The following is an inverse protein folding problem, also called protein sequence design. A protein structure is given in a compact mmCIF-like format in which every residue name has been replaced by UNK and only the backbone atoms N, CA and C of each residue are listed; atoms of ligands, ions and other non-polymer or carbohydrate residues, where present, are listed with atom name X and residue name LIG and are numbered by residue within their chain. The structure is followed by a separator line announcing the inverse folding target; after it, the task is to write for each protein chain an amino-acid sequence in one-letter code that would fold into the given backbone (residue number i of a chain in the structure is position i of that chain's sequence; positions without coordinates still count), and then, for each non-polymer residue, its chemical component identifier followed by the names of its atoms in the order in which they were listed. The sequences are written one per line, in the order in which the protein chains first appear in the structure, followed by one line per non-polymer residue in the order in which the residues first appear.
data_IF_628756290390
#
_entry.id   IF_628756290390
#
_cell.length_a   1.000
_cell.length_b   1.000
_cell.length_c   1.000
_cell.angle_alpha   90.00
_cell.angle_beta   90.00
_cell.angle_gamma   90.00
#
_symmetry.space_group_name_H-M   'P 1'
#
loop_
_entity.id
_entity.type
_entity.pdbx_description
1 polymer ?
#
# COMPACT_ATOMS: atom_id res chain seq x y z
N UNK A 1 -2.16 34.50 11.42
CA UNK A 1 -3.22 33.30 12.13
C UNK A 1 -2.30 32.49 12.83
N UNK A 2 -1.44 32.97 13.71
CA UNK A 2 -0.53 32.20 14.35
C UNK A 2 -0.43 32.07 15.37
N UNK A 3 -1.55 32.42 16.30
CA UNK A 3 -1.60 32.34 17.53
C UNK A 3 -2.57 31.80 18.95
N UNK A 4 -3.48 30.60 18.00
CA UNK A 4 -4.49 30.11 18.59
C UNK A 4 -4.08 28.19 18.52
N UNK A 5 -3.02 28.49 18.91
CA UNK A 5 -2.10 26.87 18.63
C UNK A 5 -1.55 26.97 19.94
N UNK A 6 -2.01 27.73 20.80
CA UNK A 6 -1.09 27.76 22.50
C UNK A 6 -1.77 27.04 23.66
N UNK A 7 -2.90 26.57 23.39
CA UNK A 7 -3.65 26.71 24.63
C UNK A 7 -4.44 24.71 24.44
N UNK A 8 -3.71 23.79 23.54
CA UNK A 8 -4.43 22.49 23.78
C UNK A 8 -3.53 21.61 25.07
N UNK A 9 -2.57 22.18 25.47
CA UNK A 9 -1.56 21.89 26.26
C UNK A 9 -1.90 21.05 27.54
N UNK A 10 -2.88 20.35 27.57
CA UNK A 10 -3.24 19.33 28.97
C UNK A 10 -3.91 18.15 28.52
N UNK A 11 -3.42 17.47 27.30
CA UNK A 11 -3.60 16.01 27.51
C UNK A 11 -2.31 15.57 26.70
N UNK A 12 -2.21 14.42 27.23
CA UNK A 12 -0.47 13.52 26.89
C UNK A 12 -0.64 13.33 25.69
N UNK A 13 -0.19 14.13 24.93
CA UNK A 13 -0.49 14.12 23.11
C UNK A 13 0.40 12.22 22.58
N UNK A 14 -0.17 11.04 22.93
CA UNK A 14 0.53 9.92 22.58
C UNK A 14 0.44 10.12 21.30
N UNK A 15 1.53 10.77 20.26
CA UNK A 15 2.19 10.57 18.90
C UNK A 15 3.20 9.37 18.47
N UNK A 16 2.92 8.62 17.38
CA UNK A 16 3.95 7.69 17.58
C UNK A 16 5.02 8.52 16.77
N UNK A 17 5.80 9.05 17.80
CA UNK A 17 7.04 9.69 17.41
C UNK A 17 8.36 8.69 17.42
N UNK A 18 8.75 8.35 16.37
CA UNK A 18 10.25 6.79 16.80
C UNK A 18 11.13 7.96 17.16
N UNK A 19 11.40 7.41 18.87
CA UNK A 19 12.25 7.61 19.37
C UNK A 19 13.71 8.30 18.77
N UNK A 20 14.24 9.37 18.53
CA UNK A 20 15.25 10.19 18.19
C UNK A 20 16.32 9.14 18.27
N UNK A 21 16.36 8.81 16.52
CA UNK A 21 18.00 8.13 16.54
C UNK A 21 17.40 6.17 15.42
N UNK A 22 16.21 6.30 15.80
CA UNK A 22 15.10 4.80 15.38
C UNK A 22 14.56 5.68 13.89
N UNK A 23 14.79 6.97 13.56
CA UNK A 23 13.90 7.37 12.12
C UNK A 23 14.48 7.20 11.06
N UNK A 24 16.12 6.89 11.20
CA UNK A 24 16.76 5.98 10.17
C UNK A 24 16.49 5.03 9.39
N UNK A 25 16.02 4.09 10.88
CA UNK A 25 15.70 2.96 10.07
C UNK A 25 14.43 2.78 9.90
N UNK A 26 13.20 3.42 10.30
CA UNK A 26 11.71 3.30 10.16
C UNK A 26 11.62 3.39 8.93
N UNK A 27 12.45 4.39 7.80
CA UNK A 27 12.06 5.16 6.84
C UNK A 27 13.23 4.49 6.14
N UNK A 28 13.96 3.12 6.31
CA UNK A 28 14.82 2.29 5.20
C UNK A 28 13.93 1.46 4.83
N UNK A 29 13.27 0.69 6.41
CA UNK A 29 12.26 -0.35 6.10
C UNK A 29 11.17 0.12 5.11
N UNK A 30 10.43 1.03 5.78
CA UNK A 30 9.43 1.34 4.83
C UNK A 30 9.93 1.81 2.80
N UNK A 31 10.95 2.44 3.28
CA UNK A 31 11.36 2.50 2.12
C UNK A 31 11.75 1.46 1.12
N UNK A 32 12.01 -0.13 1.19
CA UNK A 32 12.02 -1.51 0.90
C UNK A 32 10.66 -1.86 0.70
N UNK A 33 10.03 -1.45 1.86
CA UNK A 33 8.41 -2.40 1.62
C UNK A 33 7.98 -1.67 0.41
N UNK A 34 8.11 -0.31 0.05
CA UNK A 34 7.34 0.99 -1.02
C UNK A 34 8.05 -0.12 -2.27
N UNK A 35 9.30 0.11 -2.55
CA UNK A 35 9.94 -0.73 -3.59
C UNK A 35 9.30 -2.36 -4.31
N UNK A 36 9.44 -3.12 -2.66
CA UNK A 36 9.03 -3.91 -2.85
C UNK A 36 7.37 -4.50 -3.61
N UNK A 37 6.76 -3.70 -2.86
CA UNK A 37 5.07 -3.42 -3.66
C UNK A 37 5.22 -3.02 -4.72
N UNK A 38 5.97 -2.01 -5.31
CA UNK A 38 5.94 -1.77 -6.62
C UNK A 38 6.37 -2.87 -7.52
N UNK A 39 7.53 -3.82 -7.46
CA UNK A 39 7.92 -4.80 -8.03
C UNK A 39 7.02 -5.49 -8.75
N UNK A 40 6.13 -6.22 -6.90
CA UNK A 40 4.81 -6.80 -7.08
C UNK A 40 3.71 -6.91 -8.17
N UNK A 41 3.42 -5.09 -7.88
CA UNK A 41 2.38 -5.13 -8.97
C UNK A 41 2.84 -5.11 -10.22
N UNK A 42 4.16 -5.17 -10.45
CA UNK A 42 4.69 -4.97 -12.30
C UNK A 42 4.46 -6.50 -12.35
N UNK A 43 5.59 -7.28 -11.91
CA UNK A 43 5.53 -8.44 -12.28
C UNK A 43 3.84 -9.37 -12.20
N UNK A 44 3.12 -8.96 -11.23
CA UNK A 44 1.30 -9.56 -10.89
C UNK A 44 0.85 -9.07 -12.56
N UNK A 45 0.87 -8.13 -13.21
CA UNK A 45 0.35 -7.21 -14.16
C UNK A 45 1.28 -8.44 -15.95
N UNK A 46 2.74 -8.66 -15.40
CA UNK A 46 3.39 -9.00 -16.69
C UNK A 46 3.08 -10.35 -16.70
N UNK A 47 3.06 -11.37 -15.36
CA UNK A 47 2.33 -12.91 -15.31
C UNK A 47 1.24 -12.88 -15.86
N UNK A 48 0.24 -12.03 -15.06
CA UNK A 48 -1.05 -12.04 -15.89
C UNK A 48 -1.16 -11.99 -17.29
N UNK A 49 -1.05 -11.11 -18.12
CA UNK A 49 -0.57 -11.05 -19.57
C UNK A 49 0.14 -12.08 -20.21
N UNK A 50 1.02 -13.06 -19.76
CA UNK A 50 1.90 -13.98 -20.22
C UNK A 50 1.00 -15.01 -19.78
N UNK A 51 -0.03 -15.37 -18.69
CA UNK A 51 -0.73 -16.07 -18.68
C UNK A 51 -1.63 -16.68 -19.79
N UNK A 52 -2.39 -15.16 -20.24
CA UNK A 52 -3.67 -14.70 -20.98
C UNK A 52 -2.87 -15.53 -22.71
N UNK A 53 -1.58 -14.60 -23.37
CA UNK A 53 -1.16 -15.17 -24.22
C UNK A 53 -0.57 -16.68 -24.34
N UNK A 54 0.15 -17.18 -23.34
CA UNK A 54 0.14 -18.70 -23.15
C UNK A 54 -1.04 -19.32 -22.89
N UNK A 55 -2.25 -19.02 -22.49
CA UNK A 55 -3.46 -19.43 -22.63
C UNK A 55 -4.14 -19.84 -23.68
N UNK A 56 -3.69 -18.92 -24.32
CA UNK A 56 -4.39 -18.70 -25.47
C UNK A 56 -3.64 -19.31 -26.33
N UNK A 57 -2.20 -19.86 -26.88
CA UNK A 57 -1.57 -20.79 -27.67
C UNK A 57 -1.40 -21.92 -27.62
N UNK A 58 -1.67 -22.11 -26.30
CA UNK A 58 -1.40 -23.51 -25.87
C UNK A 58 -3.12 -24.40 -25.62
N UNK A 59 -4.56 -23.45 -26.08
CA UNK A 59 -5.66 -23.76 -26.27
C UNK A 59 -6.46 -24.27 -25.14
N UNK A 60 -5.85 -23.79 -23.46
CA UNK A 60 -6.02 -24.29 -22.47
C UNK A 60 -6.58 -22.76 -21.87
N UNK A 61 -7.82 -23.32 -22.07
CA UNK A 61 -9.13 -22.08 -21.30
C UNK A 61 -8.84 -21.93 -20.10
N UNK A 62 -8.29 -23.24 -19.54
CA UNK A 62 -8.29 -22.84 -17.69
C UNK A 62 -7.23 -21.69 -17.60
N UNK A 63 -6.20 -21.87 -18.21
CA UNK A 63 -5.28 -20.50 -18.40
C UNK A 63 -5.10 -19.16 -18.46
N UNK A 64 -5.66 -18.66 -19.65
CA UNK A 64 -6.50 -18.20 -20.27
C UNK A 64 -8.00 -17.09 -19.08
N UNK A 65 -8.48 -17.82 -18.49
CA UNK A 65 -9.71 -17.55 -17.24
C UNK A 65 -9.07 -17.03 -16.08
N UNK A 66 -7.84 -17.84 -15.70
CA UNK A 66 -7.07 -17.61 -14.59
C UNK A 66 -5.96 -16.53 -14.38
N UNK A 67 -5.61 -16.02 -15.48
CA UNK A 67 -5.01 -15.08 -16.30
C UNK A 67 -5.80 -13.38 -15.98
N UNK A 68 -6.79 -13.70 -16.75
CA UNK A 68 -8.03 -12.61 -16.89
C UNK A 68 -8.36 -12.23 -15.18
N UNK A 69 -9.11 -13.34 -14.45
CA UNK A 69 -8.76 -13.07 -13.00
C UNK A 69 -7.72 -12.47 -11.90
N UNK A 70 -6.14 -13.10 -12.63
CA UNK A 70 -5.65 -12.75 -11.85
C UNK A 70 -5.09 -11.17 -12.16
N UNK A 71 -4.96 -10.20 -13.52
CA UNK A 71 -5.41 -8.76 -14.10
C UNK A 71 -6.04 -8.33 -13.12
N UNK A 72 -7.50 -8.72 -12.79
CA UNK A 72 -8.59 -7.83 -12.24
C UNK A 72 -7.87 -7.72 -11.03
N UNK A 73 -7.64 -8.79 -10.17
CA UNK A 73 -6.89 -8.78 -8.64
C UNK A 73 -6.35 -7.75 -8.70
N UNK A 74 -5.14 -7.76 -9.50
CA UNK A 74 -3.94 -6.69 -9.28
C UNK A 74 -4.92 -5.42 -9.41
N UNK A 75 -5.14 -5.16 -10.35
CA UNK A 75 -5.80 -4.17 -10.31
C UNK A 75 -6.55 -3.49 -9.22
N UNK A 76 -7.24 -4.59 -8.40
CA UNK A 76 -8.41 -4.56 -7.46
C UNK A 76 -7.06 -4.13 -5.69
N UNK A 77 -5.46 -4.78 -6.14
CA UNK A 77 -5.11 -4.41 -4.79
C UNK A 77 -4.38 -2.96 -4.97
N UNK A 78 -3.89 -2.83 -6.32
CA UNK A 78 -3.22 -1.68 -6.48
C UNK A 78 -4.84 0.12 -6.22
N UNK A 79 -6.24 -0.51 -6.42
CA UNK A 79 -6.73 0.36 -5.92
C UNK A 79 -6.56 0.31 -4.39
N UNK A 80 -6.68 -0.48 -3.50
CA UNK A 80 -6.43 -0.98 -1.99
C UNK A 80 -5.39 -0.23 -1.65
N UNK A 81 -4.22 -0.19 -2.26
CA UNK A 81 -3.07 0.25 -1.60
C UNK A 81 -3.36 1.87 -1.36
N UNK A 82 -4.18 2.13 -3.14
CA UNK A 82 -4.16 3.73 -2.31
C UNK A 82 -5.47 3.91 -1.58
N UNK A 83 -6.53 3.53 -1.33
CA UNK A 83 -7.52 3.80 -0.30
C UNK A 83 -7.30 3.59 1.12
N UNK A 84 -6.59 2.15 1.19
CA UNK A 84 -5.90 1.53 2.43
C UNK A 84 -5.06 2.81 3.31
N UNK A 85 -4.43 3.49 3.12
CA UNK A 85 -3.93 4.19 4.19
C UNK A 85 -4.69 5.74 4.33
N UNK A 86 -6.19 5.88 3.42
CA UNK A 86 -6.93 6.94 3.97
C UNK A 86 -7.79 6.19 4.89
N UNK A 87 -8.37 5.33 4.63
CA UNK A 87 -9.40 4.54 5.53
C UNK A 87 -8.60 4.43 7.13
N UNK A 88 -7.61 4.05 7.00
CA UNK A 88 -6.48 3.74 8.02
C UNK A 88 -6.63 4.68 8.86
N UNK A 89 -5.95 6.09 8.30
CA UNK A 89 -6.03 7.37 8.95
C UNK A 89 -7.04 8.16 9.67
N UNK A 90 -8.10 7.43 8.96
CA UNK A 90 -9.39 7.79 9.63
C UNK A 90 -10.05 7.04 10.36
N UNK A 91 -9.43 6.10 10.56
CA UNK A 91 -9.80 5.08 12.07
C UNK A 91 -9.03 5.26 12.88
N UNK A 92 -7.55 5.53 12.58
CA UNK A 92 -6.86 5.34 13.87
C UNK A 92 -6.62 7.02 14.39
N UNK A 93 -7.77 8.02 13.90
CA UNK A 93 -7.69 9.57 14.07
C UNK A 93 -6.27 10.76 13.58
N UNK A 94 -6.23 11.71 14.15
CA UNK A 94 -5.06 12.27 14.12
C UNK A 94 -3.68 11.82 14.73
N UNK A 95 -3.61 10.35 15.31
CA UNK A 95 -2.70 9.98 15.39
C UNK A 95 -1.99 10.73 17.15
N UNK A 96 -2.63 11.20 18.19
CA UNK A 96 -2.86 11.72 19.22
C UNK A 96 -3.66 11.65 19.75
N UNK A 97 -4.19 11.19 21.11
CA UNK A 97 -4.73 11.21 21.87
C UNK A 97 -4.44 12.04 23.55
#
# INVERSE_FOLDING_TARGET
MKTLTGQLATLPQVCPVAPPGAQRYADQLMGYVLWGTIILFVLGVVVGIGAIVAGRIFGMPHASKAGIVGVVVVFLAVIGYLVLPGIVRAMTGTGCV
#
